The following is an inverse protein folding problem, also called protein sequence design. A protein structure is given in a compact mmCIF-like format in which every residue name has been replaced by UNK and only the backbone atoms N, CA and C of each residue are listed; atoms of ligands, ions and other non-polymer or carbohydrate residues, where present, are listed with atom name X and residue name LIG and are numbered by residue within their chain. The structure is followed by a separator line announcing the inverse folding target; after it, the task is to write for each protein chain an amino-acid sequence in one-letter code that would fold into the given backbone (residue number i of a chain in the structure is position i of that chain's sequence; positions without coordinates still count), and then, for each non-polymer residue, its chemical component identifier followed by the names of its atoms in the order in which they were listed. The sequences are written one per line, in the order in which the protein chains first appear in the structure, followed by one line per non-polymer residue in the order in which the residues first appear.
data_IF_458428848136
#
_entry.id   IF_458428848136
#
_cell.length_a   1.000
_cell.length_b   1.000
_cell.length_c   1.000
_cell.angle_alpha   90.00
_cell.angle_beta   90.00
_cell.angle_gamma   90.00
#
_symmetry.space_group_name_H-M   'P 1'
#
loop_
_entity.id
_entity.type
_entity.pdbx_description
1 polymer ?
#
# COMPACT_ATOMS: atom_id res chain seq x y z
N UNK A 1 -7.13 7.35 4.01
CA UNK A 1 -6.53 8.31 4.22
C UNK A 1 -5.24 8.05 4.18
N UNK A 2 -4.29 8.88 3.23
CA UNK A 2 -3.23 8.64 2.80
C UNK A 2 -2.47 10.32 3.06
N UNK A 3 -1.46 10.77 4.09
CA UNK A 3 -1.17 11.49 4.50
C UNK A 3 0.58 11.37 5.09
N UNK A 4 1.40 12.40 4.92
CA UNK A 4 2.57 12.49 5.27
C UNK A 4 2.37 13.34 6.79
N UNK A 5 3.01 13.27 7.62
CA UNK A 5 3.42 13.87 8.71
C UNK A 5 4.89 14.25 9.06
N UNK A 6 5.57 15.28 9.13
CA UNK A 6 7.03 15.49 9.50
C UNK A 6 7.65 15.30 10.94
N UNK A 7 8.72 14.54 10.87
CA UNK A 7 9.17 14.00 12.62
C UNK A 7 10.34 14.85 12.74
N UNK A 8 10.00 16.02 13.83
CA UNK A 8 11.09 16.91 13.83
C UNK A 8 12.26 16.60 14.66
N UNK A 9 12.40 15.51 15.15
CA UNK A 9 13.42 14.73 15.98
C UNK A 9 14.66 13.81 14.89
N UNK A 10 13.76 13.55 13.91
CA UNK A 10 14.30 12.08 12.87
C UNK A 10 14.49 13.24 11.78
N UNK A 11 13.71 14.32 11.73
CA UNK A 11 14.03 15.06 10.54
C UNK A 11 13.76 14.32 9.47
N UNK A 12 12.40 13.71 9.25
CA UNK A 12 12.07 13.08 7.97
C UNK A 12 10.44 13.02 8.14
N UNK A 13 9.89 12.62 6.86
CA UNK A 13 8.70 12.65 6.45
C UNK A 13 8.46 10.96 6.80
N UNK A 14 7.03 10.97 8.00
CA UNK A 14 6.77 9.60 7.74
C UNK A 14 5.29 9.38 7.38
N UNK A 15 5.48 8.47 6.77
CA UNK A 15 3.69 7.78 5.61
C UNK A 15 2.84 8.00 6.66
N UNK A 16 1.63 8.18 7.40
CA UNK A 16 -0.22 7.70 7.92
C UNK A 16 -0.70 6.90 6.60
N UNK A 17 -1.08 5.88 6.54
CA UNK A 17 -2.18 5.18 5.49
C UNK A 17 -2.98 4.11 6.57
N UNK A 18 -4.00 4.74 6.83
CA UNK A 18 -4.81 4.37 8.22
C UNK A 18 -5.72 3.35 7.63
N UNK A 19 -6.04 3.20 6.14
CA UNK A 19 -6.81 2.02 5.09
C UNK A 19 -6.22 0.67 5.54
N UNK A 20 -4.67 0.71 5.58
CA UNK A 20 -3.80 -0.37 5.80
C UNK A 20 -4.00 -1.17 7.05
N UNK A 21 -4.63 -0.53 7.88
CA UNK A 21 -5.47 -1.57 9.31
C UNK A 21 -6.20 -2.64 8.90
N UNK A 22 -7.10 -2.33 7.61
CA UNK A 22 -8.11 -3.43 7.44
C UNK A 22 -7.43 -4.34 6.37
N UNK A 23 -6.40 -4.52 5.74
CA UNK A 23 -5.75 -5.78 5.26
C UNK A 23 -5.97 -6.86 5.79
N UNK A 24 -6.38 -7.97 4.89
CA UNK A 24 -6.08 -9.20 5.58
C UNK A 24 -4.98 -9.09 6.28
N UNK A 25 -4.43 -10.08 7.36
CA UNK A 25 -3.60 -9.94 8.21
C UNK A 25 -3.38 -12.14 7.86
N UNK A 26 -2.19 -12.47 7.50
CA UNK A 26 -1.67 -13.19 7.40
C UNK A 26 -3.02 -14.63 7.11
N UNK A 27 -3.09 -14.65 5.50
CA UNK A 27 -4.16 -15.35 5.05
C UNK A 27 -3.91 -17.26 5.55
N UNK A 28 -4.40 -17.84 5.49
CA UNK A 28 -4.03 -19.62 5.49
C UNK A 28 -2.89 -19.37 4.01
N UNK A 29 -2.11 -20.35 4.09
CA UNK A 29 -1.30 -20.77 3.31
C UNK A 29 -2.31 -21.27 2.04
N UNK A 30 -3.10 -22.23 1.62
CA UNK A 30 -4.03 -22.00 0.51
C UNK A 30 -4.67 -21.29 -0.17
N UNK A 31 -4.16 -20.18 0.66
CA UNK A 31 -5.31 -18.49 0.09
C UNK A 31 -4.24 -17.68 -0.17
N UNK A 32 -2.97 -18.06 -0.53
CA UNK A 32 -1.78 -17.37 -0.92
C UNK A 32 -2.16 -16.16 -2.10
N UNK A 33 -2.39 -14.64 -2.19
CA UNK A 33 -2.93 -13.84 -3.05
C UNK A 33 -1.82 -13.54 -3.65
N UNK A 34 -0.13 -13.65 -3.65
CA UNK A 34 0.88 -13.71 -4.61
C UNK A 34 0.95 -14.76 -5.62
N UNK A 35 0.48 -15.89 -5.34
CA UNK A 35 0.73 -17.30 -5.93
C UNK A 35 0.00 -17.07 -7.24
N UNK A 36 0.49 -17.68 -8.23
CA UNK A 36 -0.45 -17.59 -9.35
C UNK A 36 -2.09 -18.25 -9.59
N UNK A 37 -2.74 -17.73 -9.84
CA UNK A 37 -3.90 -18.49 -10.32
C UNK A 37 -4.45 -19.61 -10.98
N UNK A 38 -4.63 -20.84 -10.20
CA UNK A 38 -4.53 -22.42 -11.42
C UNK A 38 -5.72 -22.42 -11.13
N UNK A 39 -6.21 -23.07 -12.57
CA UNK A 39 -7.75 -23.35 -13.36
C UNK A 39 -8.63 -24.35 -12.10
N UNK A 40 -9.65 -23.67 -12.29
CA UNK A 40 -10.35 -23.97 -11.09
C UNK A 40 -10.33 -23.45 -9.64
N UNK A 41 -9.40 -23.03 -9.09
CA UNK A 41 -8.80 -22.21 -8.49
C UNK A 41 -9.50 -20.94 -7.93
N UNK A 42 -9.20 -20.29 -6.42
CA UNK A 42 -9.61 -18.94 -6.30
C UNK A 42 -8.39 -17.55 -7.06
N UNK A 43 -9.25 -16.33 -7.43
CA UNK A 43 -8.78 -15.36 -8.29
C UNK A 43 -7.80 -14.98 -6.73
N UNK A 44 -6.16 -14.58 -7.77
CA UNK A 44 -5.13 -14.05 -6.58
C UNK A 44 -4.81 -12.71 -7.89
N UNK A 45 -3.90 -11.86 -7.09
CA UNK A 45 -3.82 -10.59 -7.56
C UNK A 45 -2.96 -10.89 -8.91
N UNK A 46 -2.32 -12.70 -9.14
CA UNK A 46 -1.90 -12.69 -10.04
C UNK A 46 -2.40 -14.31 -11.24
N UNK A 47 -3.90 -13.00 -11.90
CA UNK A 47 -4.17 -14.44 -13.02
C UNK A 47 -3.32 -15.53 -13.97
N UNK A 48 -2.33 -14.88 -14.27
CA UNK A 48 -1.40 -16.02 -15.21
C UNK A 48 -1.01 -17.22 -13.88
N UNK A 49 -0.63 -18.36 -14.47
CA UNK A 49 -0.65 -19.48 -14.37
C UNK A 49 0.60 -19.76 -14.07
N UNK A 50 1.69 -19.15 -14.71
CA UNK A 50 3.40 -19.04 -13.89
C UNK A 50 3.53 -17.86 -14.38
N UNK A 51 4.88 -16.95 -14.07
CA UNK A 51 5.30 -16.14 -13.95
C UNK A 51 6.86 -16.06 -13.42
N UNK A 52 7.75 -15.27 -13.46
CA UNK A 52 9.07 -15.20 -12.82
C UNK A 52 8.78 -14.06 -12.36
N UNK A 53 8.54 -12.77 -12.83
CA UNK A 53 8.93 -11.60 -12.09
C UNK A 53 7.06 -10.97 -12.68
N UNK A 54 6.74 -10.98 -11.75
CA UNK A 54 5.24 -9.88 -12.10
C UNK A 54 5.10 -8.66 -10.92
N UNK A 55 4.70 -7.39 -11.24
CA UNK A 55 4.41 -5.88 -10.84
C UNK A 55 3.28 -5.60 -10.88
N UNK A 56 2.25 -5.25 -9.89
CA UNK A 56 0.83 -4.91 -9.86
C UNK A 56 0.91 -3.76 -9.11
N UNK A 57 -0.13 -3.02 -9.09
CA UNK A 57 -0.57 -1.66 -7.75
C UNK A 57 -0.86 -2.61 -6.77
N UNK A 58 -0.27 -2.13 -5.58
CA UNK A 58 -0.55 -2.64 -4.44
C UNK A 58 -2.08 -2.49 -3.78
N UNK A 59 -3.27 -3.60 -3.58
CA UNK A 59 -4.51 -3.25 -3.11
C UNK A 59 -4.60 -2.51 -1.57
N UNK A 60 -3.29 -2.71 -1.16
CA UNK A 60 -3.26 -1.64 0.65
C UNK A 60 -2.54 -0.21 0.42
N UNK A 61 -2.89 0.84 -0.51
CA UNK A 61 -1.28 1.43 -1.04
C UNK A 61 -1.29 2.33 0.15
N UNK A 62 0.39 3.06 0.57
CA UNK A 62 0.50 3.62 1.67
C UNK A 62 0.37 4.74 0.74
N UNK A 63 0.43 5.51 -0.40
CA UNK A 63 0.08 6.58 -1.05
C UNK A 63 -0.55 6.19 -2.43
N UNK A 64 -1.18 7.12 -2.91
CA UNK A 64 -2.55 7.29 -3.89
C UNK A 64 -2.31 8.67 -4.58
N UNK A 65 -2.41 8.64 -6.51
CA UNK A 65 -2.10 9.59 -6.90
C UNK A 65 -3.08 10.82 -6.57
N UNK A 66 -4.62 10.58 -6.12
CA UNK A 66 -5.46 11.59 -5.86
C UNK A 66 -5.92 11.91 -4.45
N UNK A 67 -4.53 11.93 -3.60
CA UNK A 67 -4.51 11.61 -1.89
C UNK A 67 -5.13 12.93 -1.37
N UNK A 68 -6.37 13.00 -1.00
CA UNK A 68 -6.42 14.24 -0.42
C UNK A 68 -5.81 15.43 0.68
N UNK A 69 -5.89 16.43 0.49
CA UNK A 69 -5.32 16.88 1.46
C UNK A 69 -5.67 16.69 2.88
N UNK A 70 -4.48 16.81 4.01
CA UNK A 70 -4.33 16.35 5.22
C UNK A 70 -5.79 17.15 6.03
N UNK A 71 -6.35 16.37 6.85
CA UNK A 71 -7.49 16.61 7.50
C UNK A 71 -7.20 17.83 8.22
N UNK A 72 -5.83 17.86 8.76
CA UNK A 72 -5.29 18.49 9.93
C UNK A 72 -4.01 18.94 9.22
N UNK A 73 -3.91 20.53 9.08
CA UNK A 73 -3.06 21.16 8.08
C UNK A 73 -1.57 21.46 8.72
N UNK A 74 -1.66 20.95 9.87
CA UNK A 74 -0.11 20.68 11.05
C UNK A 74 0.54 22.21 11.36
N UNK A 75 1.82 22.38 11.80
CA UNK A 75 2.01 23.49 12.27
C UNK A 75 3.51 23.82 12.05
N UNK A 76 4.65 24.75 12.45
CA UNK A 76 5.85 25.11 11.49
C UNK A 76 6.92 23.70 12.13
N UNK A 77 6.01 23.11 13.45
CA UNK A 77 7.42 22.12 13.71
C UNK A 77 6.82 20.84 13.19
N UNK A 78 6.06 20.58 12.62
CA UNK A 78 4.81 19.23 12.51
C UNK A 78 4.40 19.59 11.19
N UNK A 79 5.01 19.78 10.16
CA UNK A 79 3.69 20.35 8.97
C UNK A 79 3.42 18.58 8.78
N UNK A 80 1.72 18.80 7.59
CA UNK A 80 1.41 17.86 7.15
C UNK A 80 1.41 17.86 5.42
N UNK A 81 1.25 16.95 4.92
CA UNK A 81 1.15 17.17 2.82
C UNK A 81 0.25 15.62 2.91
N UNK A 82 -0.30 15.87 1.48
CA UNK A 82 -0.37 14.35 0.95
C UNK A 82 0.07 13.72 0.81
N UNK A 83 -0.59 12.86 0.65
CA UNK A 83 0.65 11.25 0.53
C UNK A 83 0.08 11.02 -1.56
N UNK A 84 1.24 11.50 -2.04
CA UNK A 84 0.85 11.32 -3.25
C UNK A 84 1.77 10.27 -3.76
N UNK A 85 1.79 9.55 -4.35
CA UNK A 85 2.72 8.77 -5.27
C UNK A 85 1.61 7.24 -5.56
N UNK A 86 2.26 6.22 -6.25
CA UNK A 86 1.95 4.55 -6.37
C UNK A 86 2.46 3.55 -5.72
N UNK A 87 2.17 2.69 -4.98
CA UNK A 87 2.50 1.51 -4.29
C UNK A 87 2.45 0.20 -5.36
N UNK A 88 3.62 -0.48 -5.59
CA UNK A 88 3.17 -1.58 -6.57
C UNK A 88 4.36 -2.98 -5.89
N UNK A 89 3.61 -4.06 -5.77
CA UNK A 89 4.01 -5.07 -5.62
C UNK A 89 4.92 -6.02 -6.24
N UNK A 90 6.18 -6.09 -5.90
CA UNK A 90 7.13 -6.70 -7.37
C UNK A 90 7.47 -8.47 -6.08
N UNK A 91 6.74 -9.48 -7.22
CA UNK A 91 6.87 -10.80 -6.83
C UNK A 91 7.67 -11.62 -7.76
N UNK A 92 8.79 -12.59 -7.38
CA UNK A 92 9.71 -13.18 -7.65
C UNK A 92 10.17 -14.34 -7.41
#
# INVERSE_FOLDING_TARGET
MSQLRWDPLLKEWVTYASQRQERTFLPPAEWCPLCPTKEGGYPTEIPRAHYQIVVFENRFPSYTLDAPPPEESGNELTPTASGHGICEVVVY
#
